data_IF_456740935387
#
_entry.id   IF_456740935387
#
_cell.length_a   1.000
_cell.length_b   1.000
_cell.length_c   1.000
_cell.angle_alpha   90.00
_cell.angle_beta   90.00
_cell.angle_gamma   90.00
#
_symmetry.space_group_name_H-M   'P 1'
#
loop_
_entity.id
_entity.type
_entity.pdbx_description
1 polymer ?
#
# COMPACT_ATOMS: atom_id res chain seq x y z
N UNK A 1 -15.32 -0.94 -1.86
CA UNK A 1 -14.05 -1.34 -1.75
C UNK A 1 -13.32 -0.69 -1.02
N UNK A 2 -11.84 -1.77 -0.36
CA UNK A 2 -10.85 -1.94 0.18
C UNK A 2 -10.20 -0.55 -0.05
N UNK A 3 -10.11 -0.39 -1.24
CA UNK A 3 -9.03 0.52 -2.12
C UNK A 3 -9.70 1.84 -1.98
N UNK A 4 -10.98 2.47 -1.62
CA UNK A 4 -11.86 3.52 -1.30
C UNK A 4 -11.83 3.73 -0.07
N UNK A 5 -11.48 2.77 0.85
CA UNK A 5 -11.58 3.14 2.18
C UNK A 5 -9.98 3.65 1.90
N UNK A 6 -9.24 3.45 1.88
CA UNK A 6 -7.79 4.00 1.81
C UNK A 6 -7.96 5.28 1.10
N UNK A 7 -8.31 5.57 0.10
CA UNK A 7 -8.36 6.69 -0.43
C UNK A 7 -8.64 7.67 0.09
N UNK A 8 -9.89 7.63 1.15
CA UNK A 8 -10.07 8.42 2.08
C UNK A 8 -8.55 9.06 3.14
N UNK A 9 -7.58 7.88 3.13
CA UNK A 9 -6.45 8.49 4.07
C UNK A 9 -5.84 8.94 3.49
N UNK A 10 -5.18 8.03 2.60
CA UNK A 10 -3.90 8.85 1.58
C UNK A 10 -4.03 9.76 0.18
N UNK A 11 -5.80 9.61 -0.12
CA UNK A 11 -6.06 10.36 -0.99
C UNK A 11 -6.08 9.33 -2.50
N UNK A 12 -6.73 10.09 -3.43
CA UNK A 12 -7.05 8.90 -4.96
C UNK A 12 -5.54 8.56 -5.54
N UNK A 13 -4.46 9.23 -5.62
CA UNK A 13 -3.31 9.24 -6.13
C UNK A 13 -2.10 8.58 -5.19
N UNK A 14 -2.83 8.17 -3.38
CA UNK A 14 -2.05 7.56 -2.72
C UNK A 14 -2.08 5.99 -2.47
N UNK A 15 -3.09 5.70 -3.77
CA UNK A 15 -2.98 3.61 -4.09
C UNK A 15 -2.75 3.56 -5.41
N UNK A 16 -1.99 2.34 -5.67
CA UNK A 16 -2.13 1.74 -6.55
C UNK A 16 -2.86 0.60 -6.64
N UNK A 17 -3.39 0.30 -7.68
CA UNK A 17 -4.16 -0.94 -8.10
C UNK A 17 -3.67 -1.89 -8.16
N UNK A 18 -4.35 -3.77 -8.18
CA UNK A 18 -3.23 -4.79 -8.80
C UNK A 18 -2.92 -4.89 -10.12
N UNK A 19 -3.48 -4.11 -11.15
CA UNK A 19 -3.14 -4.37 -12.42
C UNK A 19 -1.83 -3.39 -12.45
N UNK A 20 -1.73 -1.73 -11.78
CA UNK A 20 -0.75 -1.00 -11.96
C UNK A 20 0.89 -2.24 -10.82
N UNK A 21 -0.04 -2.29 -9.73
CA UNK A 21 1.17 -3.15 -9.15
C UNK A 21 1.83 -4.45 -9.76
N UNK A 22 1.67 -4.90 -10.77
CA UNK A 22 1.59 -6.27 -11.28
C UNK A 22 2.65 -5.62 -12.80
N UNK A 23 2.43 -4.56 -12.82
CA UNK A 23 3.95 -3.93 -14.11
C UNK A 23 4.67 -2.62 -13.37
N UNK A 24 4.96 -2.70 -12.07
CA UNK A 24 6.19 -2.26 -11.03
C UNK A 24 7.47 -3.13 -11.06
N UNK A 25 8.50 -2.60 -11.41
CA UNK A 25 9.55 -3.29 -11.48
C UNK A 25 10.00 -3.84 -9.32
N UNK A 26 9.64 -4.66 -9.33
CA UNK A 26 9.75 -5.29 -7.87
C UNK A 26 11.61 -5.44 -7.18
N UNK A 27 12.64 -4.78 -7.73
CA UNK A 27 13.50 -4.51 -7.54
C UNK A 27 14.45 -5.84 -7.55
N UNK A 28 14.93 -5.86 -6.22
CA UNK A 28 15.99 -7.38 -5.74
C UNK A 28 15.09 -8.67 -5.91
N UNK A 29 13.63 -8.98 -5.36
CA UNK A 29 13.38 -9.84 -5.07
C UNK A 29 11.85 -9.33 -5.83
N UNK A 30 11.77 -10.88 -6.72
CA UNK A 30 10.24 -10.87 -7.43
C UNK A 30 8.85 -10.59 -6.19
N UNK A 31 9.13 -10.81 -5.04
CA UNK A 31 7.58 -10.72 -4.12
C UNK A 31 7.79 -9.51 -3.60
N UNK A 32 8.48 -8.90 -3.88
CA UNK A 32 8.02 -7.57 -3.21
C UNK A 32 7.62 -6.62 -3.27
N UNK A 33 6.46 -6.88 -4.47
CA UNK A 33 5.59 -6.36 -4.83
C UNK A 33 3.97 -7.31 -5.19
N UNK A 34 3.93 -9.00 -4.33
CA UNK A 34 3.44 -9.39 -4.12
C UNK A 34 2.43 -9.00 -3.18
N UNK A 35 1.32 -8.26 -3.43
CA UNK A 35 0.48 -7.53 -2.88
C UNK A 35 -0.98 -7.04 -3.62
N UNK A 36 -2.04 -7.14 -3.49
CA UNK A 36 -3.28 -6.77 -3.78
C UNK A 36 -3.41 -5.27 -3.77
N UNK A 37 -1.92 -4.42 -3.11
CA UNK A 37 -2.23 -2.87 -3.41
C UNK A 37 -1.26 -2.50 -3.09
N UNK A 38 -0.49 -1.02 -3.34
CA UNK A 38 0.33 -0.48 -2.95
C UNK A 38 0.01 0.84 -2.44
N UNK A 39 0.31 1.30 -0.97
CA UNK A 39 -0.10 2.92 -0.64
C UNK A 39 1.16 3.94 -0.14
N UNK A 40 0.88 4.57 -0.81
CA UNK A 40 2.07 5.68 -1.03
C UNK A 40 1.54 7.11 -0.22
N UNK A 41 1.81 6.69 1.38
CA UNK A 41 1.69 7.74 2.35
C UNK A 41 2.74 8.58 2.40
N UNK A 42 1.89 9.98 2.79
CA UNK A 42 3.33 11.64 2.30
C UNK A 42 3.20 11.83 3.62
N UNK A 43 2.51 11.61 4.84
CA UNK A 43 2.98 11.65 5.93
C UNK A 43 2.92 10.56 7.31
N UNK A 44 3.56 10.94 8.77
CA UNK A 44 3.19 9.61 9.62
C UNK A 44 2.23 9.80 10.25
N UNK A 45 1.05 10.85 9.96
CA UNK A 45 -0.15 10.74 10.22
C UNK A 45 -0.86 9.49 9.07
N UNK A 46 -1.11 9.70 8.36
CA UNK A 46 -1.27 8.72 6.99
C UNK A 46 -0.91 7.29 7.25
N UNK A 47 0.48 7.33 7.58
CA UNK A 47 1.10 6.07 8.04
C UNK A 47 0.07 5.26 9.59
N UNK A 48 -0.09 5.73 10.30
CA UNK A 48 -0.72 5.84 11.35
C UNK A 48 -2.10 5.21 11.07
N UNK A 49 -2.52 6.25 10.20
CA UNK A 49 -4.28 5.93 10.04
C UNK A 49 -4.15 4.44 8.90
N UNK A 50 -3.52 4.20 8.17
CA UNK A 50 -3.56 3.10 7.49
C UNK A 50 -3.05 2.16 8.04
N UNK A 51 -2.11 1.74 9.10
CA UNK A 51 -1.41 0.68 10.26
C UNK A 51 -2.65 0.23 10.97
N UNK A 52 -3.87 1.64 11.66
CA UNK A 52 -4.59 1.55 12.55
C UNK A 52 -5.93 0.84 11.54
N UNK A 53 -6.06 0.61 10.29
CA UNK A 53 -6.93 0.72 9.15
C UNK A 53 -7.07 -1.04 9.38
N UNK A 54 -5.43 -1.46 8.30
CA UNK A 54 -5.46 -2.58 7.99
C UNK A 54 -5.38 -3.50 9.48
N UNK A 55 -5.26 -3.03 10.81
CA UNK A 55 -5.66 -4.12 12.10
C UNK A 55 -6.79 -4.08 12.25
N UNK A 56 -7.92 -3.31 12.10
CA UNK A 56 -9.01 -3.24 12.12
C UNK A 56 -9.81 -4.10 11.41
N UNK A 57 -9.20 -4.34 9.97
CA UNK A 57 -9.28 -5.15 8.65
C UNK A 57 -9.09 -6.62 8.71
N UNK A 58 -8.13 -7.00 9.53
CA UNK A 58 -7.33 -8.32 9.41
C UNK A 58 -6.63 -8.37 8.34
N UNK A 59 -6.00 -7.45 7.84
CA UNK A 59 -5.28 -7.37 6.88
C UNK A 59 -4.01 -7.30 6.61
N UNK A 60 -3.05 -7.95 6.51
CA UNK A 60 -1.38 -8.05 6.19
C UNK A 60 -0.85 -6.30 5.51
N UNK A 61 -0.09 -5.72 6.20
CA UNK A 61 0.49 -4.61 5.96
C UNK A 61 2.19 -5.53 5.97
N UNK A 62 3.15 -4.83 4.61
CA UNK A 62 4.42 -5.20 4.63
C UNK A 62 4.76 -3.70 4.21
N UNK A 63 5.75 -3.31 5.48
CA UNK A 63 6.50 -2.04 4.95
C UNK A 63 7.47 -1.66 3.97
N UNK A 64 7.22 -1.20 2.79
CA UNK A 64 8.73 -1.07 1.45
C UNK A 64 9.45 0.09 2.13
N UNK A 65 10.64 -0.12 1.43
CA UNK A 65 11.65 1.23 1.43
C UNK A 65 12.36 1.36 0.32
N UNK A 66 13.50 1.05 0.11
CA UNK A 66 14.46 1.40 -1.43
C UNK A 66 14.04 0.13 -2.43
N UNK A 67 13.29 -1.35 -2.43
CA UNK A 67 13.09 -2.15 -3.00
C UNK A 67 15.01 -2.90 -3.60
N UNK A 68 15.54 -2.51 -2.36
CA UNK A 68 16.85 -3.16 -2.88
C UNK A 68 17.56 -3.95 -2.31
#
# INVERSE_FOLDING_TARGET
MFADELKEIVGVNGIQGPDTVAGLDPGWHQENLDAGLVVLPVSADQVARVVAYCNRKDVSLVPHGGRT
#
